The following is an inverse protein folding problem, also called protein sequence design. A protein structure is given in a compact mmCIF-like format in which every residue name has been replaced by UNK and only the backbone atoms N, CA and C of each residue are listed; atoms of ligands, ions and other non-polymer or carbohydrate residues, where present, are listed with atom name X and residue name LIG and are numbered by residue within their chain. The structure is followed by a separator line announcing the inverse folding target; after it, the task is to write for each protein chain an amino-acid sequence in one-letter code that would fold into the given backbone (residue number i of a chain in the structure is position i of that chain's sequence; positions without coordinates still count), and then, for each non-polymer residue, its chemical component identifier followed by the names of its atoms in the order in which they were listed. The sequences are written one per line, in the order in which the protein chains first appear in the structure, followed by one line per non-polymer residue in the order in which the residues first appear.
data_IF_798771119887
#
_entry.id   IF_798771119887
#
_cell.length_a   1.000
_cell.length_b   1.000
_cell.length_c   1.000
_cell.angle_alpha   90.00
_cell.angle_beta   90.00
_cell.angle_gamma   90.00
#
_symmetry.space_group_name_H-M   'P 1'
#
loop_
_entity.id
_entity.type
_entity.pdbx_description
1 polymer ?
#
# COMPACT_ATOMS: atom_id res chain seq x y z
N UNK A 1 16.02 -3.92 -0.95
CA UNK A 1 15.08 -4.15 -0.99
C UNK A 1 14.28 -3.40 0.46
N UNK A 2 13.51 -2.12 0.23
CA UNK A 2 13.40 -1.03 0.82
C UNK A 2 11.62 -1.79 1.73
N UNK A 3 12.04 -1.43 3.14
CA UNK A 3 11.05 -2.53 4.49
C UNK A 3 9.56 -1.73 3.93
N UNK A 4 8.41 -2.35 4.39
CA UNK A 4 7.21 -1.41 4.18
C UNK A 4 6.86 -0.42 4.09
N UNK A 5 7.71 -0.02 5.91
CA UNK A 5 7.74 1.44 6.40
C UNK A 5 8.05 2.46 5.21
N UNK A 6 8.96 1.92 5.16
CA UNK A 6 9.81 3.24 3.93
C UNK A 6 9.21 3.42 2.61
N UNK A 7 8.70 2.63 1.81
CA UNK A 7 7.46 2.50 0.71
C UNK A 7 6.22 3.20 1.29
N UNK A 8 5.49 2.97 2.55
CA UNK A 8 4.38 3.67 2.88
C UNK A 8 4.46 5.33 3.17
N UNK A 9 5.67 5.77 4.08
CA UNK A 9 6.33 7.04 3.80
C UNK A 9 6.29 7.21 2.81
N UNK A 10 6.96 6.96 1.70
CA UNK A 10 7.14 7.55 0.21
C UNK A 10 6.02 7.54 -0.75
N UNK A 11 4.71 6.58 -0.19
CA UNK A 11 3.35 7.23 -0.73
C UNK A 11 2.57 7.75 -0.05
N UNK A 12 2.44 8.33 1.28
CA UNK A 12 2.57 9.38 1.85
C UNK A 12 3.05 10.58 0.92
N UNK A 13 3.63 10.58 0.97
CA UNK A 13 4.98 12.13 0.50
C UNK A 13 4.32 12.09 -0.98
N UNK A 14 3.99 11.29 -1.64
CA UNK A 14 3.67 11.11 -3.41
C UNK A 14 2.55 12.39 -3.27
N UNK A 15 1.49 11.54 -2.42
CA UNK A 15 -0.36 11.97 -2.29
C UNK A 15 -0.24 13.13 -1.43
N UNK A 16 0.69 13.08 -1.08
CA UNK A 16 0.85 14.80 -0.09
C UNK A 16 -0.18 14.28 1.33
N UNK A 17 -0.50 13.03 1.45
CA UNK A 17 -1.45 12.19 2.46
C UNK A 17 -0.67 12.17 4.14
N UNK A 18 -1.55 12.60 5.00
CA UNK A 18 -1.06 12.56 6.37
C UNK A 18 -1.70 10.80 6.99
N UNK A 19 -1.19 10.17 7.39
CA UNK A 19 -1.70 9.10 7.91
C UNK A 19 -3.29 8.69 8.18
N UNK A 20 -3.72 9.75 8.83
CA UNK A 20 -5.24 9.58 8.89
C UNK A 20 -6.12 10.08 8.01
N UNK A 21 -5.72 10.59 6.72
CA UNK A 21 -5.94 10.97 5.56
C UNK A 21 -6.17 9.43 5.05
N UNK A 22 -4.89 9.15 4.43
CA UNK A 22 -4.69 7.54 3.74
C UNK A 22 -5.83 6.45 4.74
N UNK A 23 -6.09 6.43 5.80
CA UNK A 23 -6.29 5.53 6.56
C UNK A 23 -8.55 5.30 6.23
N UNK A 24 -8.53 6.36 5.98
CA UNK A 24 -9.97 7.24 5.64
C UNK A 24 -10.11 6.42 4.10
N UNK A 25 -9.24 6.56 3.30
CA UNK A 25 -9.29 6.31 1.72
C UNK A 25 -9.15 5.17 1.89
N UNK A 26 -8.39 4.43 2.03
CA UNK A 26 -8.05 2.58 2.67
C UNK A 26 -8.59 2.09 2.89
N UNK A 27 -9.55 2.24 3.56
CA UNK A 27 -10.52 1.87 4.78
C UNK A 27 -9.80 0.99 5.75
N UNK A 28 -8.62 1.32 5.93
CA UNK A 28 -7.86 0.93 7.43
C UNK A 28 -8.02 1.77 8.60
N UNK A 29 -7.53 0.78 9.94
CA UNK A 29 -7.69 2.10 10.98
C UNK A 29 -6.33 3.26 10.96
N UNK A 30 -6.59 4.07 11.43
CA UNK A 30 -5.59 5.20 11.46
C UNK A 30 -4.97 4.64 12.76
N UNK A 31 -4.71 4.07 13.41
CA UNK A 31 -3.71 2.97 14.40
C UNK A 31 -2.97 2.37 13.53
N UNK A 32 -3.41 1.37 12.81
CA UNK A 32 -2.86 0.77 11.62
C UNK A 32 -1.56 1.67 10.89
N UNK A 33 -2.47 2.79 10.26
CA UNK A 33 -1.57 3.75 9.14
C UNK A 33 -0.38 4.44 9.90
N UNK A 34 -0.76 4.88 11.02
CA UNK A 34 0.18 5.58 12.26
C UNK A 34 1.48 4.27 12.33
N UNK A 35 0.80 3.49 12.71
CA UNK A 35 2.03 2.40 13.50
C UNK A 35 3.16 1.75 11.78
N UNK A 36 2.31 1.61 10.47
CA UNK A 36 2.98 1.48 9.81
C UNK A 36 3.97 2.77 9.18
N UNK A 37 3.73 3.98 9.55
CA UNK A 37 4.66 4.87 8.94
C UNK A 37 5.66 4.85 10.35
N UNK A 38 5.48 4.57 11.69
CA UNK A 38 6.61 4.52 12.47
C UNK A 38 8.04 3.01 12.70
N UNK A 39 7.68 2.08 11.51
CA UNK A 39 7.87 0.54 11.53
C UNK A 39 7.05 -0.17 12.78
N UNK A 40 5.82 0.42 13.26
CA UNK A 40 5.85 -0.66 14.32
C UNK A 40 5.29 -1.92 13.98
N UNK A 41 4.14 -1.87 12.95
CA UNK A 41 3.61 -2.92 12.47
C UNK A 41 3.71 -2.76 11.12
N UNK A 42 3.72 -3.92 10.26
CA UNK A 42 3.49 -4.62 8.64
C UNK A 42 1.87 -4.46 8.52
N UNK A 43 1.66 -4.55 7.29
CA UNK A 43 -0.12 -4.95 7.03
C UNK A 43 -0.31 -5.95 6.64
N UNK A 44 -1.42 -6.78 7.78
CA UNK A 44 -2.08 -8.17 7.20
C UNK A 44 -2.50 -8.01 6.05
N UNK A 45 -2.53 -9.18 4.90
CA UNK A 45 -2.82 -9.61 3.81
C UNK A 45 -4.56 -8.73 3.65
N UNK A 46 -5.07 -8.75 4.58
CA UNK A 46 -6.61 -7.88 4.34
C UNK A 46 -5.96 -6.38 4.16
N UNK A 47 -5.04 -6.14 4.85
CA UNK A 47 -5.24 -4.42 4.81
C UNK A 47 -3.94 -4.18 3.68
N UNK A 48 -3.57 -4.56 3.35
CA UNK A 48 -2.48 -4.71 1.97
C UNK A 48 -3.60 -5.31 1.18
N UNK A 49 -4.40 -5.83 1.06
CA UNK A 49 -5.81 -5.52 -0.49
C UNK A 49 -6.52 -4.52 -0.48
N UNK A 50 -6.86 -3.89 0.83
CA UNK A 50 -7.50 -2.32 1.16
C UNK A 50 -6.63 -1.44 0.63
N UNK A 51 -5.01 -1.43 0.95
CA UNK A 51 -4.65 -0.65 0.69
C UNK A 51 -4.01 -0.42 -1.10
N UNK A 52 -3.95 -1.48 -1.70
CA UNK A 52 -3.78 -1.71 -3.44
C UNK A 52 -4.91 -1.84 -3.84
N UNK A 53 -5.82 -1.55 -3.38
CA UNK A 53 -7.15 -1.27 -3.92
C UNK A 53 -7.91 0.16 -4.32
N UNK A 54 -7.33 0.90 -2.65
CA UNK A 54 -7.53 2.22 -2.92
C UNK A 54 -6.52 3.19 -3.61
N UNK A 55 -5.08 2.07 -3.63
CA UNK A 55 -3.87 3.33 -4.58
C UNK A 55 -3.73 2.00 -5.51
N UNK A 56 -4.10 1.89 -6.17
CA UNK A 56 -3.52 0.84 -7.32
C UNK A 56 -2.48 1.32 -7.94
N UNK A 57 -1.77 2.17 -8.35
CA UNK A 57 -0.83 2.98 -8.51
C UNK A 57 0.26 2.00 -8.17
N UNK A 58 0.32 1.84 -6.65
CA UNK A 58 1.41 1.78 -6.26
C UNK A 58 1.39 0.27 -5.69
N UNK A 59 0.58 -0.91 -6.57
CA UNK A 59 0.71 -2.20 -6.57
C UNK A 59 1.72 -2.93 -6.55
N UNK A 60 2.73 -2.50 -7.53
CA UNK A 60 3.94 -3.37 -8.24
C UNK A 60 5.07 -2.45 -7.11
N UNK A 61 5.22 -1.15 -6.68
CA UNK A 61 6.37 -0.70 -5.89
C UNK A 61 5.98 -1.53 -4.62
N UNK A 62 4.49 -1.63 -3.98
CA UNK A 62 4.46 -1.99 -2.67
C UNK A 62 4.92 -3.84 -2.82
N UNK A 63 4.65 -4.37 -3.61
CA UNK A 63 5.19 -5.82 -3.82
C UNK A 63 6.61 -5.65 -4.81
N UNK A 64 7.35 -5.13 -4.78
CA UNK A 64 8.95 -4.96 -5.47
C UNK A 64 8.79 -5.69 -7.30
N UNK A 65 7.77 -5.50 -7.49
CA UNK A 65 7.57 -6.20 -9.25
C UNK A 65 8.04 -5.07 -10.10
N UNK A 66 8.38 -5.48 -11.21
CA UNK A 66 8.91 -4.20 -12.29
C UNK A 66 7.73 -4.84 -13.19
N UNK A 67 7.05 -3.79 -13.28
CA UNK A 67 5.72 -3.79 -14.29
C UNK A 67 6.10 -4.76 -16.07
N UNK A 68 7.36 -3.96 -15.89
CA UNK A 68 8.00 -4.54 -17.23
C UNK A 68 7.98 -6.37 -17.43
N UNK A 69 8.44 -6.98 -16.35
CA UNK A 69 8.67 -8.36 -16.08
C UNK A 69 7.27 -8.94 -15.78
N UNK A 70 6.35 -8.27 -16.06
CA UNK A 70 4.78 -8.65 -15.34
C UNK A 70 4.06 -9.75 -16.45
N UNK A 71 3.54 -10.68 -16.84
CA UNK A 71 3.12 -11.69 -17.71
C UNK A 71 1.94 -10.83 -17.53
N UNK A 72 1.10 -10.93 -18.97
CA UNK A 72 -0.36 -10.53 -19.35
C UNK A 72 -1.03 -11.26 -18.08
N UNK A 73 -1.93 -10.76 -17.57
CA UNK A 73 -3.12 -10.36 -16.41
C UNK A 73 -3.99 -11.35 -17.10
N UNK A 74 -4.19 -12.50 -16.44
CA UNK A 74 -5.59 -13.19 -16.47
C UNK A 74 -6.46 -12.45 -15.99
N UNK A 75 -7.81 -11.59 -16.20
CA UNK A 75 -8.48 -11.25 -15.44
C UNK A 75 -9.81 -12.41 -15.29
N UNK A 76 -9.81 -12.76 -14.35
CA UNK A 76 -10.96 -14.34 -13.95
C UNK A 76 -12.60 -13.19 -13.94
N UNK A 77 -13.48 -13.63 -14.11
CA UNK A 77 -15.11 -12.83 -14.48
C UNK A 77 -15.44 -13.36 -13.48
N UNK A 78 -16.02 -12.59 -12.46
CA UNK A 78 -17.00 -12.62 -10.94
C UNK A 78 -18.00 -13.93 -11.55
#
# INVERSE_FOLDING_TARGET
MNNFTTKFNLILNAEGLTPTKFSRIAGITQVAASDYKINRSTPSASNLFKIIQAFPCYTCYIFDLDPKNLPNQIIFKD
#
